data_IF_258051235921
#
_entry.id   IF_258051235921
#
_cell.length_a   1.000
_cell.length_b   1.000
_cell.length_c   1.000
_cell.angle_alpha   90.00
_cell.angle_beta   90.00
_cell.angle_gamma   90.00
#
_symmetry.space_group_name_H-M   'P 1'
#
loop_
_entity.id
_entity.type
_entity.pdbx_description
1 polymer ?
#
# COMPACT_ATOMS: atom_id res chain seq x y z
N UNK A 1 14.34 -2.35 25.81
CA UNK A 1 13.90 -3.11 24.79
C UNK A 1 13.58 -4.76 25.37
N UNK A 2 12.48 -4.83 25.63
CA UNK A 2 12.25 -6.02 25.68
C UNK A 2 11.08 -6.57 24.73
N UNK A 3 11.52 -7.08 23.18
CA UNK A 3 10.47 -7.43 22.80
C UNK A 3 9.43 -8.69 23.08
N UNK A 4 8.27 -8.71 23.25
CA UNK A 4 7.39 -9.85 23.65
C UNK A 4 6.70 -10.52 22.19
N UNK A 5 7.05 -9.75 20.87
CA UNK A 5 6.42 -9.89 19.76
C UNK A 5 7.78 -10.24 18.58
N UNK A 6 7.44 -11.46 17.58
CA UNK A 6 8.09 -11.26 16.26
C UNK A 6 6.93 -11.32 15.36
N UNK A 7 6.48 -10.54 13.96
CA UNK A 7 5.20 -9.88 13.56
C UNK A 7 6.05 -10.53 12.20
N UNK A 8 4.94 -11.32 11.25
CA UNK A 8 5.46 -12.10 10.36
C UNK A 8 4.09 -11.54 9.24
N UNK A 9 4.56 -10.80 8.05
CA UNK A 9 3.55 -11.07 7.33
C UNK A 9 3.48 -11.77 5.77
N UNK A 10 2.26 -12.91 6.10
CA UNK A 10 2.31 -13.61 5.03
C UNK A 10 1.66 -13.42 3.81
N UNK A 11 1.50 -13.53 2.69
CA UNK A 11 0.50 -12.90 1.49
C UNK A 11 -0.68 -13.05 1.65
N UNK A 12 -1.25 -13.32 2.91
CA UNK A 12 -3.01 -13.57 3.09
C UNK A 12 -3.54 -12.97 4.59
N UNK A 13 -2.20 -12.52 5.54
CA UNK A 13 -2.13 -12.42 7.03
C UNK A 13 -0.90 -12.07 7.65
N UNK A 14 -1.32 -11.55 8.56
CA UNK A 14 -0.24 -11.12 9.44
C UNK A 14 -0.48 -11.60 11.23
N UNK A 15 0.24 -12.60 11.05
CA UNK A 15 0.38 -13.23 12.15
C UNK A 15 1.77 -12.69 13.39
N UNK A 16 1.88 -13.11 14.55
CA UNK A 16 2.78 -12.46 15.39
C UNK A 16 2.99 -14.01 16.08
N UNK A 17 4.70 -14.18 16.61
CA UNK A 17 4.78 -15.42 17.53
C UNK A 17 5.35 -14.42 19.26
N UNK A 18 4.99 -14.97 20.20
CA UNK A 18 5.59 -14.91 21.25
C UNK A 18 7.35 -15.11 21.10
N UNK A 19 8.06 -13.71 21.47
CA UNK A 19 9.25 -13.94 21.62
C UNK A 19 10.02 -13.42 22.66
N UNK A 20 11.06 -13.84 23.17
CA UNK A 20 12.09 -13.14 23.72
C UNK A 20 13.90 -12.55 23.02
N UNK A 21 14.06 -12.20 23.56
CA UNK A 21 15.65 -12.19 23.08
C UNK A 21 16.59 -13.22 23.06
N UNK A 22 16.76 -13.32 22.20
CA UNK A 22 17.73 -14.45 21.77
C UNK A 22 17.46 -16.21 21.40
N UNK A 23 15.68 -16.05 21.05
CA UNK A 23 14.85 -16.88 20.31
C UNK A 23 15.12 -17.10 19.15
N UNK A 24 15.48 -18.55 18.69
CA UNK A 24 16.38 -18.52 17.59
C UNK A 24 15.08 -19.49 16.70
N UNK A 25 14.13 -19.80 17.05
CA UNK A 25 12.57 -20.66 16.92
C UNK A 25 11.35 -20.13 17.76
N UNK A 26 10.55 -20.31 16.93
CA UNK A 26 8.92 -19.89 17.77
C UNK A 26 9.07 -20.73 18.89
N UNK A 27 8.67 -20.36 19.98
CA UNK A 27 8.17 -20.91 21.55
C UNK A 27 6.63 -21.48 21.41
N UNK A 28 5.74 -21.49 20.15
CA UNK A 28 4.63 -21.96 20.27
C UNK A 28 3.76 -21.33 18.72
N UNK A 29 2.70 -21.68 19.06
CA UNK A 29 1.65 -21.22 17.51
C UNK A 29 1.07 -19.92 17.43
N UNK A 30 0.94 -19.95 15.86
CA UNK A 30 0.99 -18.01 15.69
C UNK A 30 -0.57 -17.76 16.28
N UNK A 31 -0.02 -16.28 16.40
CA UNK A 31 -1.70 -15.18 16.78
C UNK A 31 -1.58 -14.39 15.89
N UNK A 32 -3.10 -15.21 14.95
CA UNK A 32 -3.25 -14.23 13.35
C UNK A 32 -3.96 -12.87 14.22
N UNK A 33 -3.42 -12.07 13.71
CA UNK A 33 -4.09 -10.51 13.99
C UNK A 33 -4.50 -9.48 12.72
N UNK A 34 -3.90 -9.68 11.75
CA UNK A 34 -5.05 -9.16 10.28
C UNK A 34 -5.34 -10.60 9.54
N UNK A 35 -6.37 -10.89 9.23
CA UNK A 35 -6.58 -11.83 8.33
C UNK A 35 -7.34 -10.97 6.74
N UNK A 36 -6.95 -12.45 6.13
CA UNK A 36 -8.36 -11.88 4.56
C UNK A 36 -7.74 -11.30 3.92
N UNK A 37 -6.34 -11.37 3.68
CA UNK A 37 -5.47 -10.04 3.04
C UNK A 37 -5.43 -10.61 1.44
N UNK A 38 -6.03 -9.56 0.30
CA UNK A 38 -6.08 -10.19 -0.97
C UNK A 38 -4.95 -10.67 -0.94
N UNK A 39 -3.91 -11.44 -1.35
CA UNK A 39 -3.02 -12.78 -1.68
C UNK A 39 -2.59 -13.12 -3.33
N UNK A 40 -3.44 -12.40 -4.03
CA UNK A 40 -3.09 -12.70 -5.55
C UNK A 40 -2.04 -11.58 -6.46
N UNK A 41 -1.35 -11.59 -7.37
CA UNK A 41 -0.71 -10.80 -7.88
C UNK A 41 0.29 -10.51 -7.09
N UNK A 42 0.23 -9.12 -6.70
CA UNK A 42 1.45 -8.26 -5.75
C UNK A 42 1.36 -9.11 -4.62
N UNK A 43 1.53 -9.97 -4.08
CA UNK A 43 1.38 -11.01 -2.81
C UNK A 43 2.37 -10.21 -1.37
N UNK A 44 3.69 -9.71 -1.57
CA UNK A 44 4.30 -9.31 -0.89
C UNK A 44 3.95 -8.35 0.08
N UNK A 45 3.90 -8.66 1.30
CA UNK A 45 2.89 -7.89 2.91
C UNK A 45 3.87 -6.85 3.65
N UNK A 46 4.99 -5.26 3.04
CA UNK A 46 5.57 -5.31 3.76
C UNK A 46 5.10 -4.68 5.22
N UNK A 47 5.45 -4.80 6.37
CA UNK A 47 5.37 -4.03 7.24
C UNK A 47 5.99 -2.96 8.25
N UNK A 48 5.28 -2.03 8.97
CA UNK A 48 6.74 -1.16 9.58
C UNK A 48 6.00 -0.75 10.75
N UNK A 49 6.86 -0.65 12.12
CA UNK A 49 6.47 -0.32 13.30
C UNK A 49 6.68 1.36 13.33
N UNK A 50 5.73 2.28 13.79
CA UNK A 50 5.73 3.64 14.41
C UNK A 50 6.83 3.73 15.29
N UNK A 51 7.85 4.80 15.36
CA UNK A 51 8.79 4.66 16.60
C UNK A 51 8.16 4.46 17.94
N UNK A 52 7.44 4.35 18.10
CA UNK A 52 6.29 4.47 19.48
C UNK A 52 6.05 2.78 19.73
N UNK A 53 6.00 2.35 18.49
CA UNK A 53 5.82 0.67 18.57
C UNK A 53 3.64 0.90 18.62
N UNK A 54 3.35 2.18 18.39
CA UNK A 54 1.40 1.56 18.55
C UNK A 54 0.87 1.73 17.33
N UNK A 55 1.82 1.60 16.43
CA UNK A 55 0.94 1.17 15.05
C UNK A 55 1.85 0.35 14.27
N UNK A 56 1.40 -0.51 13.69
CA UNK A 56 1.64 -1.02 12.31
C UNK A 56 0.98 -0.88 10.85
N UNK A 57 2.24 -0.54 10.23
CA UNK A 57 1.72 -0.23 9.01
C UNK A 57 1.88 -1.40 7.93
N UNK A 58 1.30 -1.56 7.08
CA UNK A 58 1.09 -2.50 6.01
C UNK A 58 0.96 -2.31 4.84
N UNK A 59 1.70 -2.22 4.03
CA UNK A 59 1.55 -2.38 2.43
C UNK A 59 0.76 -3.26 1.66
N UNK A 60 -0.44 -3.29 1.01
CA UNK A 60 -0.72 -4.29 0.00
C UNK A 60 -1.09 -3.84 -1.17
N UNK A 61 -0.24 -4.50 -2.34
CA UNK A 61 -0.46 -4.42 -3.54
C UNK A 61 -1.49 -4.73 -4.28
N UNK A 62 -1.50 -3.88 -5.72
CA UNK A 62 -2.72 -4.43 -6.69
C UNK A 62 -3.00 -5.77 -6.94
N UNK A 63 -4.08 -5.85 -7.59
CA UNK A 63 -4.32 -7.24 -7.89
C UNK A 63 -4.36 -7.35 -9.38
N UNK A 64 -3.88 -6.58 -10.24
CA UNK A 64 -3.43 -6.68 -11.66
C UNK A 64 -2.79 -5.62 -12.26
N UNK A 65 -2.00 -5.26 -13.28
CA UNK A 65 -0.85 -4.18 -13.71
C UNK A 65 -1.83 -2.81 -13.46
N UNK A 66 -3.17 -2.93 -13.99
CA UNK A 66 -3.72 -1.50 -14.26
C UNK A 66 -5.40 -1.89 -14.40
N UNK A 67 -5.94 -2.54 -12.66
CA UNK A 67 -6.88 -2.52 -12.74
C UNK A 67 -7.59 -3.05 -13.87
N UNK A 68 -7.36 -4.33 -14.31
CA UNK A 68 -7.95 -4.89 -15.93
C UNK A 68 -9.30 -5.72 -15.13
N UNK A 69 -9.08 -6.27 -13.96
CA UNK A 69 -10.49 -7.10 -13.37
C UNK A 69 -10.82 -6.17 -12.31
N UNK A 70 -11.11 -5.33 -12.69
CA UNK A 70 -11.88 -4.05 -11.47
C UNK A 70 -13.52 -4.60 -11.24
N UNK A 71 -13.87 -4.95 -12.38
CA UNK A 71 -15.27 -5.11 -12.74
C UNK A 71 -16.34 -3.78 -12.94
N UNK A 72 -17.40 -3.76 -12.91
CA UNK A 72 -18.41 -2.55 -13.19
C UNK A 72 -18.28 -1.57 -12.22
N UNK A 73 -18.17 -0.31 -12.40
CA UNK A 73 -18.69 0.52 -11.75
C UNK A 73 -19.29 0.29 -10.50
N UNK A 74 -19.03 0.99 -9.52
CA UNK A 74 -19.96 0.82 -7.90
C UNK A 74 -21.42 0.73 -8.03
N UNK A 75 -22.32 0.21 -7.51
CA UNK A 75 -23.56 0.12 -7.11
C UNK A 75 -24.22 1.23 -6.74
N UNK A 76 -25.50 2.12 -7.60
CA UNK A 76 -25.05 3.72 -6.74
C UNK A 76 -24.28 4.70 -7.56
N UNK A 77 -23.28 4.55 -8.32
CA UNK A 77 -22.58 5.36 -9.58
C UNK A 77 -21.06 6.20 -8.36
N UNK A 78 -20.86 6.82 -9.00
CA UNK A 78 -19.03 7.45 -8.23
C UNK A 78 -19.71 8.62 -7.65
N UNK A 79 -20.92 9.15 -7.76
CA UNK A 79 -21.27 10.52 -6.34
C UNK A 79 -21.44 9.44 -5.67
N UNK A 80 -22.04 8.52 -4.86
CA UNK A 80 -21.93 7.81 -4.08
C UNK A 80 -20.48 6.94 -3.21
N UNK A 81 -19.76 6.78 -4.04
CA UNK A 81 -18.50 5.64 -4.15
C UNK A 81 -17.66 6.77 -3.45
N UNK A 82 -17.40 8.15 -4.12
CA UNK A 82 -16.34 9.44 -3.04
C UNK A 82 -16.77 9.84 -1.61
N UNK A 83 -18.42 9.77 -1.67
CA UNK A 83 -18.80 10.63 -0.76
C UNK A 83 -18.33 9.00 0.78
N UNK A 84 -18.15 7.61 0.27
CA UNK A 84 -18.14 6.74 1.13
C UNK A 84 -16.34 6.17 1.36
N UNK A 85 -15.54 6.27 0.19
CA UNK A 85 -14.64 5.61 0.21
C UNK A 85 -13.57 6.68 0.33
N UNK A 86 -12.28 6.34 0.66
CA UNK A 86 -11.02 6.86 1.18
C UNK A 86 -10.85 7.91 -0.58
N UNK A 87 -10.11 8.80 -0.87
CA UNK A 87 -9.52 9.22 -2.47
C UNK A 87 -9.21 8.27 -2.66
N UNK A 88 -9.16 8.20 -4.57
CA UNK A 88 -8.77 7.57 -4.80
C UNK A 88 -9.31 5.98 -4.98
N UNK A 89 -9.73 5.34 -4.12
CA UNK A 89 -10.27 3.93 -3.96
C UNK A 89 -11.23 3.64 -5.11
N UNK A 90 -10.10 2.19 -5.26
CA UNK A 90 -10.50 1.03 -6.41
C UNK A 90 -11.79 0.16 -6.02
N UNK A 91 -12.62 -0.88 -6.95
CA UNK A 91 -13.40 -1.31 -6.44
C UNK A 91 -13.45 -2.52 -6.64
N UNK A 92 -14.31 -3.83 -6.67
CA UNK A 92 -14.45 -4.82 -7.15
C UNK A 92 -12.95 -5.53 -6.60
N UNK A 93 -12.45 -6.52 -7.22
CA UNK A 93 -11.29 -7.19 -7.31
C UNK A 93 -10.06 -6.58 -6.54
N UNK A 94 -10.03 -5.26 -7.11
CA UNK A 94 -9.23 -4.32 -6.68
C UNK A 94 -9.82 -3.18 -5.42
N UNK A 95 -10.75 -3.49 -4.49
CA UNK A 95 -10.92 -3.13 -3.03
C UNK A 95 -10.05 -3.81 -2.07
N UNK A 96 -9.60 -2.68 -1.80
CA UNK A 96 -8.84 -2.48 -0.58
C UNK A 96 -7.40 -3.14 -0.78
N UNK A 97 -6.77 -2.74 -1.96
CA UNK A 97 -5.65 -2.99 -2.67
C UNK A 97 -4.78 -1.46 -3.07
N UNK A 98 -3.82 -1.24 -3.40
CA UNK A 98 -2.89 -0.88 -4.04
C UNK A 98 -2.86 0.64 -2.91
N UNK A 99 -2.82 0.10 -1.51
CA UNK A 99 -2.73 1.31 -0.77
C UNK A 99 -1.97 0.86 0.78
N UNK A 100 -1.65 1.89 2.11
CA UNK A 100 -1.00 1.28 2.76
C UNK A 100 -2.14 1.72 4.31
N UNK A 101 -1.93 0.66 4.69
CA UNK A 101 -3.01 0.44 6.57
C UNK A 101 -2.51 0.71 7.55
N UNK A 102 -3.34 0.93 7.95
CA UNK A 102 -2.40 1.37 9.26
C UNK A 102 -3.46 0.43 10.46
N UNK A 103 -2.75 -0.81 11.68
CA UNK A 103 -3.44 -1.36 12.66
C UNK A 103 -2.35 -0.80 13.92
N UNK A 104 -3.30 -1.10 14.70
CA UNK A 104 -2.71 -1.60 16.40
C UNK A 104 -2.02 -2.06 16.48
N UNK A 105 -0.79 -2.82 17.20
CA UNK A 105 0.40 -3.84 17.31
C UNK A 105 -0.87 -5.04 17.40
N UNK A 106 -2.15 -5.59 17.81
CA UNK A 106 -2.46 -6.46 17.91
C UNK A 106 -3.76 -6.56 16.71
N UNK A 107 -3.58 -5.23 15.75
CA UNK A 107 -4.22 -6.01 14.53
C UNK A 107 -5.51 -5.33 14.53
N UNK A 108 -6.32 -4.85 15.85
CA UNK A 108 -7.42 -3.75 15.63
C UNK A 108 -7.18 -2.40 14.96
N UNK A 109 -8.35 -1.65 15.07
CA UNK A 109 -8.28 -0.34 14.72
C UNK A 109 -7.93 -0.08 13.55
N UNK A 110 -7.84 -0.94 12.36
CA UNK A 110 -7.80 -1.09 11.25
C UNK A 110 -8.13 0.33 10.24
N UNK A 111 -7.40 0.88 9.50
CA UNK A 111 -7.86 2.44 9.12
C UNK A 111 -6.95 2.00 7.32
N UNK A 112 -6.86 2.93 6.40
CA UNK A 112 -6.44 3.38 5.46
C UNK A 112 -5.53 4.62 5.56
N UNK A 113 -4.28 4.41 5.23
CA UNK A 113 -3.26 5.77 5.67
C UNK A 113 -3.46 6.49 4.03
N UNK A 114 -3.46 5.82 2.96
CA UNK A 114 -3.00 6.39 1.23
C UNK A 114 -2.90 5.13 1.02
N UNK A 115 -3.80 5.77 -0.75
CA UNK A 115 -4.30 4.97 -1.86
C UNK A 115 -3.18 4.80 -2.97
N UNK A 116 -3.35 4.16 -3.62
CA UNK A 116 -3.29 4.48 -4.94
C UNK A 116 -1.54 4.12 -5.14
N UNK A 117 -0.89 3.24 -4.51
CA UNK A 117 0.61 3.14 -4.40
C UNK A 117 0.44 1.76 -4.98
N UNK A 118 0.77 1.30 -6.75
CA UNK A 118 0.86 0.43 -7.06
C UNK A 118 1.22 -0.72 -6.30
N UNK A 119 2.14 -1.04 -6.18
CA UNK A 119 2.91 -1.70 -5.33
C UNK A 119 4.07 -1.10 -4.24
N UNK A 120 3.73 -0.86 -2.80
CA UNK A 120 4.43 -0.70 -2.38
C UNK A 120 5.55 -1.74 -1.74
N UNK A 121 6.66 -1.72 -2.43
CA UNK A 121 7.03 -3.04 -2.40
C UNK A 121 8.45 -3.16 -1.84
N UNK A 122 8.60 -2.12 -0.44
CA UNK A 122 9.42 -1.61 0.20
C UNK A 122 9.18 -0.73 1.38
N UNK A 123 8.90 -1.10 2.36
CA UNK A 123 8.44 0.33 3.33
C UNK A 123 9.18 0.46 5.16
N UNK A 124 9.20 1.31 4.95
CA UNK A 124 10.03 1.38 6.35
C UNK A 124 9.97 2.82 7.21
N UNK A 125 10.48 3.14 8.27
CA UNK A 125 9.97 4.53 8.93
C UNK A 125 11.19 5.21 9.08
N UNK A 126 10.99 6.44 8.69
CA UNK A 126 12.42 7.11 8.45
C UNK A 126 12.36 7.78 9.90
N UNK A 127 13.75 7.00 10.65
CA UNK A 127 13.83 7.76 11.92
C UNK A 127 13.96 9.01 12.75
N UNK A 128 14.01 10.05 12.12
CA UNK A 128 13.75 11.39 12.67
C UNK A 128 12.57 11.98 12.56
N UNK A 129 11.79 11.40 11.69
CA UNK A 129 10.30 12.06 11.77
C UNK A 129 9.21 11.66 11.88
N UNK A 130 9.51 9.83 12.40
CA UNK A 130 8.49 8.90 12.05
C UNK A 130 7.35 8.37 10.97
N UNK A 131 7.73 9.58 10.34
CA UNK A 131 6.92 9.30 8.66
C UNK A 131 7.11 7.83 8.54
N UNK A 132 6.12 6.85 7.91
CA UNK A 132 6.55 5.54 6.98
C UNK A 132 6.38 6.53 5.22
N UNK A 133 7.69 5.15 4.87
CA UNK A 133 8.26 5.67 3.48
C UNK A 133 8.16 4.50 2.48
N UNK A 134 7.71 4.66 1.61
CA UNK A 134 7.72 3.01 0.90
C UNK A 134 8.58 3.67 -0.92
N UNK A 135 9.07 2.74 -1.27
CA UNK A 135 9.36 2.72 -2.78
C UNK A 135 8.16 1.74 -3.33
N UNK A 136 7.90 2.16 -4.87
CA UNK A 136 6.27 1.42 -5.24
C UNK A 136 7.18 1.02 -6.58
N UNK A 137 6.58 0.09 -7.10
CA UNK A 137 6.50 -0.44 -8.50
C UNK A 137 5.49 -0.07 -9.10
N UNK A 138 5.25 0.96 -10.32
CA UNK A 138 4.66 1.51 -10.92
C UNK A 138 3.88 0.33 -12.25
N UNK A 139 3.14 1.03 -12.85
CA UNK A 139 2.62 0.20 -13.70
C UNK A 139 3.31 -0.50 -15.22
N UNK A 140 3.32 -1.53 -15.64
CA UNK A 140 3.42 -1.64 -17.01
C UNK A 140 3.47 -1.28 -18.12
N UNK A 141 3.79 -1.28 -19.14
CA UNK A 141 3.31 -1.20 -20.20
C UNK A 141 2.56 -0.05 -21.04
N UNK A 142 2.95 1.18 -20.00
CA UNK A 142 2.79 2.01 -20.32
C UNK A 142 4.22 3.16 -21.59
N UNK A 143 5.32 2.58 -21.19
CA UNK A 143 6.32 3.05 -22.50
C UNK A 143 7.68 2.81 -21.80
N UNK A 144 8.86 2.87 -22.21
CA UNK A 144 10.32 2.53 -21.87
C UNK A 144 10.69 3.35 -21.10
N UNK A 145 9.82 4.57 -20.76
CA UNK A 145 11.02 5.89 -19.66
C UNK A 145 9.35 6.05 -19.17
N UNK A 146 8.76 5.45 -18.82
CA UNK A 146 7.20 6.17 -18.34
C UNK A 146 6.14 4.61 -17.77
N UNK A 147 6.00 4.56 -16.99
CA UNK A 147 6.20 5.95 -15.58
C UNK A 147 7.24 5.68 -14.69
N UNK A 148 7.97 6.83 -14.22
CA UNK A 148 8.99 6.74 -13.31
C UNK A 148 8.61 5.70 -11.78
N UNK A 149 9.48 4.84 -11.64
CA UNK A 149 9.38 4.33 -10.26
C UNK A 149 9.18 5.35 -9.28
N UNK A 150 8.84 5.21 -8.23
CA UNK A 150 9.22 6.53 -7.02
C UNK A 150 9.76 5.68 -5.71
N UNK A 151 10.41 6.64 -4.80
CA UNK A 151 10.21 6.96 -2.92
C UNK A 151 9.35 8.22 -2.69
N UNK A 152 8.75 7.70 -1.47
CA UNK A 152 7.37 8.52 -0.94
C UNK A 152 7.62 8.48 0.11
N UNK A 153 7.27 9.28 1.24
CA UNK A 153 6.45 9.63 2.37
C UNK A 153 5.35 9.30 1.56
N UNK A 154 4.90 7.99 3.17
CA UNK A 154 3.25 7.79 2.55
C UNK A 154 2.32 8.63 4.01
N UNK A 155 1.35 9.29 3.43
CA UNK A 155 1.02 10.66 3.84
C UNK A 155 -0.54 10.33 4.76
N UNK A 156 -1.01 10.34 5.30
CA UNK A 156 -2.69 10.46 5.89
C UNK A 156 -3.48 10.63 5.08
N UNK A 157 -4.82 10.08 4.53
CA UNK A 157 -5.34 11.00 3.24
C UNK A 157 -4.88 10.70 2.43
N UNK A 158 -3.70 10.75 1.24
CA UNK A 158 -2.70 10.49 0.13
C UNK A 158 -3.55 10.26 -0.54
N UNK A 159 -3.53 10.55 -1.91
CA UNK A 159 -3.45 9.16 -2.99
C UNK A 159 -2.71 9.17 -4.61
N UNK A 160 -1.83 8.28 -4.24
CA UNK A 160 -0.75 8.42 -5.27
C UNK A 160 -1.32 8.27 -7.02
N UNK A 161 -2.18 7.92 -7.37
CA UNK A 161 -2.41 7.91 -8.68
C UNK A 161 -3.18 6.48 -9.41
N UNK A 162 -2.54 5.41 -8.83
CA UNK A 162 -3.15 4.03 -9.40
C UNK A 162 -4.39 3.57 -8.81
N UNK A 163 -4.86 3.43 -9.56
CA UNK A 163 -4.27 2.61 -11.20
C UNK A 163 -4.99 4.08 -12.34
N UNK A 164 -5.36 5.11 -11.89
CA UNK A 164 -6.42 5.96 -12.75
C UNK A 164 -5.51 7.34 -13.01
N UNK A 165 -4.33 7.75 -12.43
CA UNK A 165 -3.39 8.87 -12.58
C UNK A 165 -2.21 8.24 -12.11
N UNK A 166 -1.23 8.92 -12.78
CA UNK A 166 0.32 8.60 -12.25
C UNK A 166 1.12 9.93 -12.20
N UNK A 167 2.02 9.93 -11.36
CA UNK A 167 3.36 11.21 -10.79
C UNK A 167 2.09 12.24 -10.95
N UNK A 168 1.36 12.96 -10.04
CA UNK A 168 0.34 13.84 -9.99
C UNK A 168 -0.55 13.80 -11.35
N UNK A 169 -1.05 14.93 -12.25
CA UNK A 169 -2.21 15.01 -12.60
C UNK A 169 -1.96 14.28 -14.19
N UNK A 170 -1.33 12.96 -14.47
CA UNK A 170 -1.26 12.71 -15.91
C UNK A 170 -2.26 11.27 -15.66
N UNK A 171 -3.12 11.36 -16.10
CA UNK A 171 -4.56 10.57 -16.74
C UNK A 171 -3.59 8.86 -17.42
N UNK A 172 -3.68 8.46 -16.73
CA UNK A 172 -3.47 6.69 -17.46
C UNK A 172 -4.14 6.96 -18.82
N UNK A 173 -4.16 6.54 -20.16
CA UNK A 173 -4.56 6.81 -20.78
C UNK A 173 -5.44 5.33 -21.24
N UNK A 174 -5.06 4.22 -20.43
CA UNK A 174 -6.30 3.10 -20.49
C UNK A 174 -7.28 3.32 -19.68
N UNK A 175 -7.62 4.52 -18.79
CA UNK A 175 -8.69 4.34 -17.85
C UNK A 175 -9.39 6.03 -18.02
N UNK A 176 -8.80 6.83 -19.53
CA UNK A 176 -9.37 8.16 -20.00
C UNK A 176 -10.99 8.10 -19.73
N UNK A 177 -10.99 9.39 -18.59
CA UNK A 177 -12.42 9.27 -18.57
C UNK A 177 -13.66 8.96 -17.63
N UNK A 178 -12.80 7.83 -16.89
CA UNK A 178 -13.66 6.62 -16.08
C UNK A 178 -13.53 7.53 -14.44
N UNK A 179 -12.52 8.31 -14.39
CA UNK A 179 -12.04 9.15 -12.71
C UNK A 179 -12.19 10.38 -13.22
N UNK A 180 -12.79 11.67 -13.82
CA UNK A 180 -12.76 12.65 -13.91
C UNK A 180 -12.60 13.28 -12.54
N UNK A 181 -13.10 12.91 -11.40
CA UNK A 181 -13.18 13.48 -10.48
C UNK A 181 -12.06 13.63 -9.08
N UNK A 182 -10.86 12.80 -10.13
CA UNK A 182 -9.60 12.79 -9.71
C UNK A 182 -8.74 13.44 -10.07
N UNK A 183 -9.01 13.89 -11.19
CA UNK A 183 -7.95 14.91 -11.80
C UNK A 183 -8.18 16.37 -10.94
N UNK A 184 -5.88 16.49 -10.87
CA UNK A 184 -6.02 17.22 -10.23
C UNK A 184 -5.10 16.77 -8.55
N UNK A 185 -5.90 15.47 -8.27
CA UNK A 185 -5.60 15.31 -7.05
C UNK A 185 -5.21 13.97 -6.73
N UNK A 186 -4.22 13.73 -7.16
CA UNK A 186 -2.99 12.74 -7.08
C UNK A 186 -2.12 13.47 -6.80
N UNK A 187 -1.12 12.76 -5.77
CA UNK A 187 -0.47 13.76 -5.05
C UNK A 187 1.53 13.64 -5.77
N UNK A 188 1.75 14.23 -6.25
CA UNK A 188 3.53 14.02 -6.70
C UNK A 188 4.71 13.28 -5.88
N UNK A 189 4.72 11.95 -6.05
CA UNK A 189 6.21 11.43 -4.96
C UNK A 189 7.40 12.28 -5.06
N UNK A 190 7.65 11.89 -3.62
CA UNK A 190 9.08 12.65 -3.66
C UNK A 190 10.42 12.83 -4.23
N UNK A 191 11.02 11.65 -4.69
CA UNK A 191 12.08 10.77 -5.33
C UNK A 191 11.21 9.88 -6.68
N UNK A 192 11.77 10.42 -7.13
CA UNK A 192 11.53 9.96 -8.87
C UNK A 192 12.63 8.44 -9.08
N UNK A 193 12.49 7.83 -9.74
CA UNK A 193 13.95 6.61 -9.84
C UNK A 193 13.07 6.12 -11.40
N UNK A 194 14.36 5.36 -12.39
CA UNK A 194 14.25 4.88 -13.14
C UNK A 194 13.08 4.02 -13.62
N UNK A 195 12.20 3.95 -14.93
CA UNK A 195 11.02 3.78 -15.00
C UNK A 195 11.48 2.18 -15.09
N UNK A 196 10.66 1.11 -14.32
CA UNK A 196 11.02 -0.69 -14.62
C UNK A 196 12.15 -0.93 -13.92
N UNK A 197 12.62 -0.07 -13.01
CA UNK A 197 14.36 -0.08 -12.00
C UNK A 197 13.71 -1.32 -10.90
N UNK A 198 12.03 -1.67 -10.52
CA UNK A 198 11.75 -2.28 -9.55
C UNK A 198 12.27 -2.37 -8.25
N UNK A 199 12.25 -1.40 -7.64
CA UNK A 199 13.14 -0.80 -6.20
C UNK A 199 12.18 -1.99 -5.18
N UNK A 200 12.99 -2.34 -4.38
CA UNK A 200 11.92 -3.36 -3.50
C UNK A 200 12.64 -3.27 -2.35
N UNK A 201 13.04 -2.14 -1.24
CA UNK A 201 13.19 -2.35 -0.47
C UNK A 201 13.97 -0.69 -0.36
N UNK A 202 14.18 0.15 0.97
CA UNK A 202 14.45 1.40 1.45
C UNK A 202 15.12 1.42 3.03
N UNK A 203 16.36 2.22 2.93
CA UNK A 203 16.59 2.13 4.54
C UNK A 203 17.08 3.74 4.49
N UNK A 204 17.55 4.00 5.84
CA UNK A 204 18.06 5.23 6.10
C UNK A 204 18.87 5.52 7.50
#
# INVERSE_FOLDING_TARGET
>A
NDPQWVYVANSDSIVRFAYRNGDLKASGDPQTIVDNIPANHHWTRDIAFSPDGKTLYLSVGSGSNVAEDMGKRPRGGLDAWVKSKPLGASWGSEAGRAEVRAFDPDGKNGRVVATGLRNCSGMTVQPATGAPWCVVNERDALGDNVPAEYATSVREGAFYGWPWYYIGNNEDPRHKGERPDLAGKADIPDVLMQAHSAPRNIAF
#
